data_IF_074705238582
#
_entry.id   IF_074705238582
#
_cell.length_a   1.000
_cell.length_b   1.000
_cell.length_c   1.000
_cell.angle_alpha   90.00
_cell.angle_beta   90.00
_cell.angle_gamma   90.00
#
_symmetry.space_group_name_H-M   'P 1'
#
loop_
_entity.id
_entity.type
_entity.pdbx_description
1 polymer ?
#
# COMPACT_ATOMS: atom_id res chain seq x y z
N UNK A 1 10.66 -5.63 15.44
CA UNK A 1 11.73 -4.38 16.05
C UNK A 1 11.88 -3.79 14.96
N UNK A 2 12.48 -3.85 13.70
CA UNK A 2 13.28 -2.93 12.78
C UNK A 2 12.24 -2.21 11.87
N UNK A 3 11.01 -2.43 11.62
CA UNK A 3 10.20 -2.06 10.90
C UNK A 3 9.57 -1.02 11.17
N UNK A 4 9.10 -1.17 12.75
CA UNK A 4 7.82 0.10 12.99
C UNK A 4 9.21 1.49 13.27
N UNK A 5 10.65 0.76 13.53
CA UNK A 5 11.40 2.22 13.92
C UNK A 5 11.13 2.66 12.47
N UNK A 6 11.62 2.33 11.40
CA UNK A 6 11.11 3.61 9.90
C UNK A 6 10.19 4.22 10.07
N UNK A 7 8.87 3.82 10.17
CA UNK A 7 8.25 4.52 10.36
C UNK A 7 7.65 5.60 10.93
N UNK A 8 8.43 5.77 12.12
CA UNK A 8 9.05 6.68 13.00
C UNK A 8 9.88 7.85 12.00
N UNK A 9 10.64 7.27 11.78
CA UNK A 9 11.96 8.21 11.18
C UNK A 9 11.75 8.60 9.75
N UNK A 10 10.53 8.29 8.83
CA UNK A 10 10.04 9.19 7.68
C UNK A 10 9.20 10.34 7.83
N UNK A 11 8.61 10.88 9.12
CA UNK A 11 7.77 12.20 9.76
C UNK A 11 9.15 12.81 10.21
N UNK A 12 10.52 12.65 10.46
CA UNK A 12 11.55 13.81 11.17
C UNK A 12 12.51 14.40 10.37
N UNK A 13 12.49 13.90 8.75
CA UNK A 13 13.59 14.57 7.66
C UNK A 13 13.04 15.37 6.81
N UNK A 14 11.97 16.03 7.07
CA UNK A 14 11.30 17.30 6.03
C UNK A 14 11.70 18.51 6.59
N UNK A 15 12.92 18.52 7.04
CA UNK A 15 13.54 19.96 7.92
C UNK A 15 15.33 20.06 7.77
N UNK A 16 15.90 19.96 6.50
CA UNK A 16 16.65 20.65 6.28
C UNK A 16 17.17 21.44 5.25
N UNK A 17 16.94 21.97 4.73
CA UNK A 17 17.36 22.83 3.09
C UNK A 17 18.34 24.06 3.41
N UNK A 18 20.06 23.91 2.91
CA UNK A 18 20.02 24.78 2.55
C UNK A 18 21.64 24.53 2.35
N UNK A 19 22.51 24.99 1.37
CA UNK A 19 23.60 25.18 0.84
C UNK A 19 24.10 23.85 0.08
N UNK A 20 24.24 23.95 -1.32
CA UNK A 20 25.51 23.92 -2.57
C UNK A 20 24.88 23.99 -3.87
N UNK A 21 25.17 25.00 -4.60
CA UNK A 21 24.74 25.08 -6.12
C UNK A 21 25.92 24.64 -6.83
N UNK A 22 27.18 23.90 -6.47
CA UNK A 22 28.59 23.36 -7.65
C UNK A 22 27.93 21.74 -7.48
N UNK A 23 27.23 20.90 -6.78
CA UNK A 23 27.07 19.43 -7.09
C UNK A 23 26.06 19.38 -7.78
N UNK A 24 24.70 20.20 -7.60
CA UNK A 24 23.84 19.80 -8.78
C UNK A 24 24.05 19.82 -10.19
N UNK A 25 25.04 20.15 -10.64
CA UNK A 25 24.98 19.88 -12.12
C UNK A 25 25.56 18.27 -12.41
N UNK A 26 26.90 18.11 -11.82
CA UNK A 26 26.72 16.28 -11.38
C UNK A 26 26.29 15.19 -11.19
N UNK A 27 25.52 15.75 -10.28
CA UNK A 27 24.18 14.73 -9.48
C UNK A 27 23.15 14.88 -10.84
N UNK A 28 22.89 16.11 -11.46
CA UNK A 28 21.88 15.90 -12.65
C UNK A 28 22.34 15.00 -13.65
N UNK A 29 23.07 15.45 -14.10
CA UNK A 29 24.04 14.58 -15.24
C UNK A 29 24.40 13.25 -15.03
N UNK A 30 24.89 12.74 -13.72
CA UNK A 30 24.55 11.17 -13.19
C UNK A 30 22.76 10.82 -13.35
N UNK A 31 22.52 11.23 -12.56
CA UNK A 31 20.80 11.09 -12.86
C UNK A 31 20.30 10.82 -14.17
N UNK A 32 20.59 11.38 -14.91
CA UNK A 32 19.65 11.87 -16.29
C UNK A 32 20.84 10.59 -16.94
N UNK A 33 21.95 10.22 -16.81
CA UNK A 33 22.43 8.57 -17.03
C UNK A 33 22.05 7.60 -16.68
N UNK A 34 21.50 7.42 -15.41
CA UNK A 34 20.94 6.19 -14.65
C UNK A 34 19.81 6.03 -15.03
N UNK A 35 18.89 6.94 -15.17
CA UNK A 35 17.46 6.67 -15.59
C UNK A 35 17.85 6.43 -17.38
N UNK A 36 18.35 7.02 -17.84
CA UNK A 36 18.79 5.94 -20.01
C UNK A 36 18.80 4.75 -20.04
N UNK A 37 20.01 4.26 -18.75
CA UNK A 37 20.20 3.08 -18.54
C UNK A 37 19.34 1.86 -18.09
N UNK A 38 18.40 2.88 -17.28
CA UNK A 38 17.13 1.93 -16.91
C UNK A 38 15.86 1.73 -17.88
N UNK A 39 15.86 3.00 -18.64
CA UNK A 39 14.73 2.87 -19.53
C UNK A 39 15.37 1.75 -20.69
N UNK A 40 16.34 1.44 -21.34
CA UNK A 40 17.20 0.36 -21.68
C UNK A 40 17.30 -1.09 -21.51
N UNK A 41 17.26 -1.29 -19.78
CA UNK A 41 17.37 -2.46 -19.39
C UNK A 41 16.76 -3.78 -20.04
N UNK A 42 15.64 -3.31 -21.05
CA UNK A 42 15.44 -4.59 -21.70
C UNK A 42 15.58 -4.32 -23.17
N UNK A 43 16.27 -3.83 -23.37
CA UNK A 43 16.69 -3.87 -24.94
C UNK A 43 17.17 -5.00 -25.41
N UNK A 44 18.45 -5.79 -25.00
CA UNK A 44 18.88 -6.70 -25.26
C UNK A 44 18.23 -8.10 -24.85
N UNK A 45 17.24 -7.97 -24.40
CA UNK A 45 16.61 -8.88 -23.88
C UNK A 45 15.54 -9.64 -24.75
N UNK A 46 15.64 -10.99 -25.36
CA UNK A 46 14.91 -11.63 -26.54
C UNK A 46 13.97 -12.16 -25.41
N UNK A 47 12.99 -11.46 -25.91
CA UNK A 47 11.32 -12.17 -25.63
C UNK A 47 10.49 -12.71 -26.01
N UNK A 48 11.54 -13.41 -27.18
CA UNK A 48 10.77 -14.85 -28.25
C UNK A 48 11.12 -16.16 -27.38
N UNK A 49 12.46 -15.58 -26.69
CA UNK A 49 13.26 -16.78 -26.32
C UNK A 49 12.76 -17.64 -25.10
N UNK A 50 11.87 -18.94 -24.94
CA UNK A 50 10.71 -19.41 -23.91
C UNK A 50 12.04 -20.01 -23.39
N UNK A 51 12.90 -20.70 -23.86
CA UNK A 51 14.43 -21.68 -23.09
C UNK A 51 14.79 -20.58 -21.78
N UNK A 52 15.21 -19.38 -22.19
CA UNK A 52 15.68 -18.69 -20.80
C UNK A 52 14.43 -18.79 -19.74
N UNK A 53 13.22 -18.58 -19.23
CA UNK A 53 12.31 -18.90 -18.61
C UNK A 53 12.77 -20.29 -18.23
N UNK A 54 12.71 -21.68 -18.72
CA UNK A 54 13.30 -22.53 -18.19
C UNK A 54 14.79 -22.52 -17.37
N UNK A 55 15.36 -21.74 -17.31
CA UNK A 55 16.32 -21.11 -16.39
C UNK A 55 15.72 -20.06 -15.77
N UNK A 56 14.67 -19.99 -14.91
CA UNK A 56 13.87 -19.15 -14.47
C UNK A 56 14.45 -18.11 -13.39
N UNK A 57 15.28 -18.59 -12.04
CA UNK A 57 16.13 -17.67 -11.80
C UNK A 57 16.87 -16.63 -12.31
N UNK A 58 17.26 -17.01 -13.44
CA UNK A 58 18.59 -15.42 -13.92
C UNK A 58 17.44 -14.46 -14.27
N UNK A 59 16.23 -14.78 -15.19
CA UNK A 59 15.40 -14.22 -15.68
C UNK A 59 14.02 -13.33 -14.59
N UNK A 60 14.63 -14.19 -12.96
CA UNK A 60 13.82 -13.35 -12.14
C UNK A 60 14.53 -12.58 -11.54
N UNK A 61 15.90 -12.92 -11.13
CA UNK A 61 16.84 -11.89 -10.94
C UNK A 61 16.80 -10.59 -11.19
N UNK A 62 16.95 -10.46 -12.83
CA UNK A 62 17.32 -9.42 -13.89
C UNK A 62 15.72 -8.86 -13.53
N UNK A 63 14.54 -9.25 -13.55
CA UNK A 63 13.72 -8.06 -13.15
C UNK A 63 13.22 -8.08 -11.75
N UNK A 64 14.01 -8.46 -10.77
CA UNK A 64 14.35 -7.93 -9.54
C UNK A 64 15.09 -7.08 -9.48
N UNK A 65 16.20 -7.05 -9.82
CA UNK A 65 16.98 -5.80 -10.01
C UNK A 65 16.81 -4.76 -11.12
N UNK A 66 16.19 -4.69 -12.14
CA UNK A 66 14.93 -4.08 -12.73
C UNK A 66 14.07 -3.15 -11.56
N UNK A 67 13.24 -3.98 -11.08
CA UNK A 67 12.28 -3.27 -10.37
C UNK A 67 12.67 -2.39 -9.06
N UNK A 68 13.57 -2.79 -8.58
CA UNK A 68 14.74 -1.88 -7.89
C UNK A 68 14.98 -0.58 -8.00
N UNK A 69 15.84 -0.31 -9.18
CA UNK A 69 16.20 0.23 -10.00
C UNK A 69 15.24 1.27 -10.41
N UNK A 70 13.92 0.98 -10.51
CA UNK A 70 12.75 1.68 -10.49
C UNK A 70 12.83 3.30 -9.86
N UNK A 71 13.01 2.77 -8.57
CA UNK A 71 12.93 3.77 -7.31
C UNK A 71 13.95 5.26 -7.94
N UNK A 72 14.89 4.93 -8.64
CA UNK A 72 15.47 5.94 -8.97
C UNK A 72 15.03 6.69 -9.72
N UNK A 73 13.91 7.23 -10.29
CA UNK A 73 13.02 7.24 -11.44
C UNK A 73 12.10 8.10 -10.62
N UNK A 74 11.61 9.20 -11.29
CA UNK A 74 9.85 9.94 -11.01
C UNK A 74 9.12 8.73 -10.95
N UNK A 75 7.53 8.77 -10.30
CA UNK A 75 6.51 7.78 -10.73
C UNK A 75 6.24 7.51 -11.74
N UNK A 76 6.11 8.98 -12.59
CA UNK A 76 5.59 8.83 -14.22
C UNK A 76 6.95 8.11 -15.21
N UNK A 77 7.85 8.44 -14.91
CA UNK A 77 8.92 7.57 -15.81
C UNK A 77 8.69 6.13 -15.38
N UNK A 78 8.55 5.99 -13.74
CA UNK A 78 9.11 4.70 -13.49
C UNK A 78 7.78 3.88 -14.23
N UNK A 79 6.65 4.20 -14.35
CA UNK A 79 5.33 3.63 -14.12
C UNK A 79 5.27 3.60 -16.24
N UNK A 80 5.67 4.29 -16.67
CA UNK A 80 5.94 4.19 -18.57
C UNK A 80 6.96 3.08 -18.41
N UNK A 81 8.18 3.05 -17.81
CA UNK A 81 9.06 1.66 -18.24
C UNK A 81 8.59 0.41 -17.93
N UNK A 82 7.91 0.36 -16.58
CA UNK A 82 6.87 -0.83 -16.52
C UNK A 82 5.98 -1.37 -17.87
N UNK A 83 5.27 -0.17 -18.28
CA UNK A 83 4.35 -0.25 -19.33
C UNK A 83 4.79 -0.43 -20.53
N UNK A 84 5.63 -0.15 -21.31
CA UNK A 84 7.07 -0.52 -22.21
C UNK A 84 7.58 -2.39 -22.11
N UNK A 85 7.68 -2.43 -20.67
CA UNK A 85 8.60 -3.82 -20.34
C UNK A 85 6.77 -4.93 -20.82
N UNK A 86 5.80 -5.01 -20.36
CA UNK A 86 4.51 -5.69 -20.87
C UNK A 86 4.05 -5.09 -22.06
N UNK A 87 4.44 -4.36 -22.97
CA UNK A 87 4.27 -3.94 -24.17
C UNK A 87 5.64 -5.22 -24.93
N UNK A 88 6.42 -4.90 -24.42
CA UNK A 88 7.54 -6.12 -25.14
C UNK A 88 7.51 -7.51 -25.00
N UNK A 89 6.63 -8.12 -23.43
CA UNK A 89 6.23 -9.17 -23.47
C UNK A 89 5.51 -9.89 -24.15
N UNK A 90 4.75 -8.68 -24.93
CA UNK A 90 3.74 -9.27 -25.73
C UNK A 90 3.73 -10.63 -27.06
N UNK A 91 5.16 -9.70 -27.44
CA UNK A 91 5.66 -11.03 -28.61
C UNK A 91 5.63 -12.85 -28.52
N UNK A 92 5.35 -12.91 -26.89
CA UNK A 92 5.00 -14.37 -26.91
C UNK A 92 4.00 -14.81 -26.08
N UNK A 93 3.41 -15.50 -25.94
CA UNK A 93 2.27 -15.57 -24.73
C UNK A 93 2.72 -16.56 -23.36
N UNK A 94 3.79 -17.18 -23.81
CA UNK A 94 4.69 -18.12 -22.61
C UNK A 94 5.15 -17.09 -21.62
N UNK A 95 5.80 -15.90 -22.56
CA UNK A 95 6.71 -14.76 -21.89
C UNK A 95 6.39 -13.78 -21.20
N UNK A 96 5.26 -13.23 -21.59
CA UNK A 96 3.80 -12.33 -21.37
C UNK A 96 3.30 -13.24 -19.96
N UNK A 97 2.54 -14.28 -19.80
CA UNK A 97 2.24 -15.11 -18.61
C UNK A 97 3.47 -14.91 -17.48
N UNK A 98 4.35 -15.12 -17.84
CA UNK A 98 5.57 -15.50 -17.20
C UNK A 98 5.56 -14.45 -16.53
N UNK A 99 5.95 -13.54 -16.97
CA UNK A 99 6.17 -11.66 -16.81
C UNK A 99 5.08 -11.24 -15.75
N UNK A 100 3.88 -10.97 -16.67
CA UNK A 100 2.70 -10.90 -15.39
C UNK A 100 2.19 -11.37 -14.58
N UNK A 101 2.56 -12.57 -14.24
CA UNK A 101 2.67 -13.52 -13.34
C UNK A 101 3.72 -13.15 -11.89
N UNK A 102 5.11 -12.92 -12.25
CA UNK A 102 6.43 -12.32 -11.50
C UNK A 102 5.72 -10.79 -11.35
N UNK A 103 5.26 -10.15 -11.97
CA UNK A 103 5.31 -8.58 -11.68
C UNK A 103 3.73 -8.66 -10.92
N UNK A 104 2.86 -9.26 -10.72
CA UNK A 104 2.03 -9.77 -9.53
C UNK A 104 2.71 -9.56 -8.26
N UNK A 105 3.63 -11.01 -8.67
CA UNK A 105 3.94 -11.47 -7.12
C UNK A 105 4.67 -10.27 -6.60
N UNK A 106 5.51 -9.14 -7.67
CA UNK A 106 6.57 -8.60 -6.69
C UNK A 106 6.26 -7.28 -6.35
N UNK A 107 4.87 -6.87 -7.31
CA UNK A 107 4.49 -5.52 -7.25
C UNK A 107 3.35 -5.21 -6.54
N UNK A 108 2.38 -6.85 -6.67
CA UNK A 108 1.07 -6.57 -5.48
C UNK A 108 1.09 -7.48 -4.51
N UNK A 109 1.76 -8.52 -4.22
CA UNK A 109 1.62 -9.35 -2.83
C UNK A 109 2.37 -8.57 -2.03
N UNK A 110 1.30 -8.80 -0.90
CA UNK A 110 1.18 -7.90 0.37
C UNK A 110 2.67 -8.31 1.28
N UNK A 111 3.38 -9.59 1.09
CA UNK A 111 4.52 -9.48 1.06
C UNK A 111 6.02 -9.43 0.90
N UNK A 112 5.30 -8.60 -0.48
CA UNK A 112 6.80 -8.55 -1.67
C UNK A 112 7.51 -7.03 -0.55
N UNK A 113 8.72 -6.79 -0.21
CA UNK A 113 9.23 -6.26 -0.49
C UNK A 113 9.77 -4.84 -1.61
N UNK A 114 9.14 -5.34 -2.39
CA UNK A 114 9.09 -4.36 -3.73
C UNK A 114 7.87 -4.04 -4.15
N UNK A 115 6.75 -3.96 -3.58
CA UNK A 115 5.46 -4.07 -3.38
C UNK A 115 5.30 -2.00 -3.54
N UNK A 116 4.52 -1.80 -4.94
CA UNK A 116 4.55 -0.81 -5.25
C UNK A 116 3.15 -0.48 -6.39
N UNK A 117 1.70 -0.47 -5.26
CA UNK A 117 0.78 -0.07 -5.72
C UNK A 117 0.74 0.76 -7.08
N UNK A 118 1.30 1.58 -7.20
CA UNK A 118 1.34 3.09 -8.30
C UNK A 118 1.80 1.68 -9.82
N UNK A 119 2.63 1.45 -9.80
CA UNK A 119 3.46 0.45 -10.55
C UNK A 119 2.83 -0.31 -10.64
N UNK A 120 2.06 -1.63 -10.05
CA UNK A 120 0.68 -2.42 -10.06
C UNK A 120 0.05 -2.07 -11.08
N UNK A 121 -0.51 -0.81 -11.04
CA UNK A 121 -1.72 -0.08 -11.73
C UNK A 121 -0.84 -0.06 -13.11
N UNK A 122 0.03 0.24 -13.13
CA UNK A 122 0.50 0.53 -14.44
C UNK A 122 0.38 -0.52 -15.77
N UNK A 123 0.60 -2.05 -15.00
CA UNK A 123 0.94 -3.22 -15.30
C UNK A 123 -0.45 -3.50 -15.71
N UNK A 124 -1.67 -3.47 -15.03
CA UNK A 124 -2.96 -3.87 -15.07
C UNK A 124 -3.74 -2.75 -16.01
N UNK A 125 -3.51 -1.68 -16.01
CA UNK A 125 -3.78 -0.34 -17.30
C UNK A 125 -3.24 -0.52 -18.49
N UNK A 126 -2.03 -1.56 -18.55
CA UNK A 126 -1.74 -1.57 -20.07
C UNK A 126 -2.01 -3.20 -20.27
N UNK A 127 -2.12 -3.73 -19.16
CA UNK A 127 -3.16 -5.25 -19.56
C UNK A 127 -4.12 -5.47 -20.35
N UNK A 128 -4.96 -4.47 -20.10
CA UNK A 128 -6.31 -4.40 -19.98
C UNK A 128 -6.63 -3.61 -21.28
N UNK A 129 -5.25 -2.73 -21.73
CA UNK A 129 -5.48 -1.77 -22.59
C UNK A 129 -5.08 -2.34 -24.30
N UNK A 130 -3.96 -3.16 -23.73
CA UNK A 130 -3.64 -3.96 -25.29
C UNK A 130 -3.81 -5.32 -25.48
N UNK A 131 -4.92 -5.05 -24.90
CA UNK A 131 -5.85 -7.15 -25.78
C UNK A 131 -5.23 -8.26 -25.32
N UNK A 132 -4.22 -8.28 -23.85
CA UNK A 132 -3.41 -9.17 -23.63
C UNK A 132 -4.76 -10.57 -23.23
N UNK A 133 -5.56 -9.97 -22.52
CA UNK A 133 -6.99 -10.56 -21.68
C UNK A 133 -8.36 -10.49 -22.68
N UNK A 134 -8.64 -11.93 -22.68
CA UNK A 134 -10.15 -12.01 -23.59
C UNK A 134 -11.05 -12.35 -22.33
N UNK A 135 -12.51 -12.18 -22.34
CA UNK A 135 -13.52 -12.14 -21.70
C UNK A 135 -13.16 -12.50 -20.28
N UNK A 136 -13.19 -13.52 -19.75
CA UNK A 136 -13.53 -13.47 -18.22
C UNK A 136 -11.93 -13.29 -17.77
N UNK A 137 -10.94 -13.46 -18.38
CA UNK A 137 -9.67 -13.51 -17.82
C UNK A 137 -9.41 -12.11 -17.16
N UNK A 138 -10.45 -10.74 -17.77
CA UNK A 138 -10.28 -9.34 -17.76
C UNK A 138 -10.75 -9.06 -15.91
N UNK A 139 -11.81 -10.24 -15.46
CA UNK A 139 -13.09 -9.74 -14.81
C UNK A 139 -11.81 -9.47 -13.71
N UNK A 140 -10.94 -10.03 -13.04
CA UNK A 140 -9.61 -10.10 -11.85
C UNK A 140 -8.78 -8.82 -12.20
N UNK A 141 -8.50 -8.61 -13.21
CA UNK A 141 -7.24 -7.55 -13.20
C UNK A 141 -8.40 -5.80 -13.20
N UNK A 142 -9.58 -6.42 -13.83
CA UNK A 142 -10.36 -4.83 -14.19
C UNK A 142 -10.82 -4.55 -12.06
N UNK A 143 -10.94 -5.84 -11.77
CA UNK A 143 -11.39 -5.81 -9.92
C UNK A 143 -10.35 -5.00 -9.36
N UNK A 144 -9.21 -5.26 -9.44
CA UNK A 144 -7.95 -4.89 -8.91
C UNK A 144 -7.30 -3.89 -9.17
N UNK A 145 -7.51 -3.58 -10.13
CA UNK A 145 -7.46 -2.15 -11.08
C UNK A 145 -8.41 -0.85 -10.14
N UNK A 146 -9.48 -1.36 -10.35
CA UNK A 146 -10.79 -0.96 -9.58
C UNK A 146 -10.44 -0.47 -7.85
N UNK A 147 -10.24 -1.29 -7.29
CA UNK A 147 -9.59 -1.48 -5.46
C UNK A 147 -8.59 -0.81 -5.66
N UNK A 148 -7.04 -1.12 -6.11
CA UNK A 148 -5.83 0.09 -6.19
C UNK A 148 -6.02 1.40 -6.31
N UNK A 149 -7.00 1.83 -6.97
CA UNK A 149 -7.31 3.36 -7.24
C UNK A 149 -8.03 3.81 -6.28
N UNK A 150 -8.64 2.99 -5.37
CA UNK A 150 -9.08 3.58 -3.71
C UNK A 150 -7.86 3.80 -3.15
N UNK A 151 -8.57 4.74 -2.43
CA UNK A 151 -7.77 5.35 -1.12
C UNK A 151 -6.18 5.67 -1.34
N UNK A 152 -5.62 5.78 -2.38
CA UNK A 152 -4.29 6.32 -2.86
C UNK A 152 -3.72 7.01 -1.68
N UNK A 153 -2.38 7.27 -1.51
CA UNK A 153 -1.49 8.55 -1.33
C UNK A 153 -1.93 9.74 -1.54
N UNK A 154 -2.20 10.43 -1.03
CA UNK A 154 -2.90 11.96 -1.16
C UNK A 154 -4.24 12.32 -1.68
N UNK A 155 -5.26 11.26 -2.14
CA UNK A 155 -6.75 11.45 -2.40
C UNK A 155 -7.23 11.05 -0.76
N UNK A 156 -8.19 11.41 -0.51
CA UNK A 156 -9.29 11.73 0.30
C UNK A 156 -9.62 10.27 0.64
N UNK A 157 -9.41 10.19 1.84
CA UNK A 157 -9.76 8.68 2.28
C UNK A 157 -11.26 8.59 1.81
N UNK A 158 -11.74 7.37 1.80
CA UNK A 158 -13.51 6.92 1.19
C UNK A 158 -14.10 7.19 2.91
N UNK A 159 -15.04 8.11 3.05
CA UNK A 159 -16.33 8.16 4.61
C UNK A 159 -16.79 6.96 4.50
N UNK A 160 -17.39 6.46 5.73
CA UNK A 160 -18.37 5.07 6.31
C UNK A 160 -18.70 5.60 7.49
N UNK A 161 -19.74 4.60 7.72
CA UNK A 161 -20.42 4.39 9.28
C UNK A 161 -20.01 3.27 10.30
N UNK A 162 -19.43 3.64 10.98
CA UNK A 162 -19.59 2.77 12.63
C UNK A 162 -20.09 2.43 13.41
N UNK A 163 -20.62 1.81 14.12
CA UNK A 163 -20.75 1.89 15.38
C UNK A 163 -20.14 1.20 16.82
N UNK A 164 -20.21 2.32 17.61
CA UNK A 164 -19.42 2.58 18.79
C UNK A 164 -19.84 1.14 20.14
N UNK A 165 -19.40 1.23 20.97
CA UNK A 165 -19.48 0.27 21.75
C UNK A 165 -20.48 0.77 22.65
N UNK A 166 -21.08 2.02 22.85
CA UNK A 166 -21.87 2.87 23.47
C UNK A 166 -23.27 2.29 22.71
N UNK A 167 -23.28 1.99 21.83
CA UNK A 167 -24.49 2.21 20.57
C UNK A 167 -24.51 3.07 19.70
N UNK A 168 -23.43 4.13 19.90
CA UNK A 168 -23.83 5.46 18.80
C UNK A 168 -23.22 5.20 17.52
N UNK A 169 -23.55 5.97 16.59
CA UNK A 169 -22.80 5.46 15.28
C UNK A 169 -22.04 6.69 15.17
N UNK A 170 -20.83 6.50 14.58
CA UNK A 170 -19.94 7.76 13.98
C UNK A 170 -19.49 7.41 12.79
N UNK A 171 -18.97 8.62 12.14
CA UNK A 171 -18.27 8.91 10.63
C UNK A 171 -16.38 8.81 10.44
N UNK A 172 -15.95 8.10 9.99
CA UNK A 172 -14.54 8.13 10.01
C UNK A 172 -14.43 10.05 9.79
N UNK A 173 -14.76 10.19 9.25
CA UNK A 173 -14.89 12.24 8.79
C UNK A 173 -14.97 12.87 9.80
N UNK A 174 -15.96 12.83 10.74
CA UNK A 174 -16.34 13.35 12.07
C UNK A 174 -15.17 13.47 13.14
N UNK A 175 -13.99 12.12 12.74
CA UNK A 175 -13.04 12.09 13.77
C UNK A 175 -11.80 13.41 13.56
N UNK A 176 -11.86 14.07 14.42
CA UNK A 176 -10.83 15.73 14.82
C UNK A 176 -9.43 15.24 15.02
N UNK A 177 -8.30 15.51 14.23
CA UNK A 177 -7.09 14.50 14.91
C UNK A 177 -5.91 15.09 13.63
N UNK A 178 -4.56 15.30 14.10
CA UNK A 178 -3.71 16.02 13.02
C UNK A 178 -3.32 14.92 11.87
N UNK A 179 -3.11 13.73 12.59
CA UNK A 179 -3.47 12.58 12.11
C UNK A 179 -3.73 11.16 12.67
N UNK A 180 -4.86 10.28 12.18
CA UNK A 180 -5.73 9.50 12.31
C UNK A 180 -4.70 7.95 11.41
N UNK A 181 -4.41 7.05 12.78
CA UNK A 181 -4.39 6.24 12.43
C UNK A 181 -5.58 4.79 12.35
N UNK A 182 -5.73 4.46 11.26
CA UNK A 182 -7.18 3.51 10.51
C UNK A 182 -6.68 2.37 10.68
N UNK A 183 -7.30 1.50 11.62
CA UNK A 183 -6.93 -0.16 11.30
C UNK A 183 -8.18 -0.59 11.15
N UNK A 184 -7.97 -1.92 10.26
CA UNK A 184 -9.37 -2.71 9.95
C UNK A 184 -8.42 -3.85 10.37
N UNK A 185 -9.44 -5.00 11.08
CA UNK A 185 -9.23 -6.24 12.07
C UNK A 185 -10.33 -7.32 11.97
N UNK A 186 -9.62 -8.47 12.14
CA UNK A 186 -10.86 -9.99 12.56
C UNK A 186 -10.66 -9.67 13.94
N UNK A 187 -11.18 -10.13 15.09
CA UNK A 187 -10.95 -9.97 16.23
C UNK A 187 -10.55 -11.81 16.40
N UNK A 188 -11.17 -12.79 15.42
CA UNK A 188 -10.75 -14.35 15.46
C UNK A 188 -9.16 -14.40 14.80
N UNK A 189 -8.77 -13.44 13.95
CA UNK A 189 -7.25 -13.55 13.78
C UNK A 189 -6.02 -13.34 14.57
N UNK A 190 -5.48 -13.75 14.81
CA UNK A 190 -4.51 -14.26 15.77
C UNK A 190 -3.26 -13.37 15.60
N UNK A 191 -2.88 -12.86 14.90
CA UNK A 191 -1.91 -11.84 13.75
C UNK A 191 -2.21 -10.50 14.25
N UNK A 192 -3.75 -10.49 13.81
CA UNK A 192 -4.45 -9.09 14.29
C UNK A 192 -4.28 -9.11 16.17
N UNK A 193 -4.83 -10.02 16.47
CA UNK A 193 -4.62 -9.31 17.91
C UNK A 193 -3.18 -9.32 18.81
N UNK A 194 -1.84 -10.10 18.17
CA UNK A 194 -0.80 -9.80 18.30
C UNK A 194 0.17 -8.23 17.97
N UNK A 195 -0.52 -7.68 16.22
CA UNK A 195 -0.27 -6.68 16.33
C UNK A 195 -0.68 -5.75 17.12
N UNK A 196 -2.26 -5.71 17.25
CA UNK A 196 -3.16 -4.88 18.24
C UNK A 196 -2.75 -4.50 19.61
N UNK A 197 -1.91 -5.71 20.09
CA UNK A 197 -1.32 -5.90 21.32
C UNK A 197 0.43 -4.77 21.36
N UNK A 198 0.99 -5.26 20.75
CA UNK A 198 1.97 -4.52 20.10
C UNK A 198 1.89 -2.86 20.25
N UNK A 199 1.23 -2.44 19.56
CA UNK A 199 0.25 -1.45 19.14
C UNK A 199 -0.15 -0.73 20.44
N UNK A 200 -0.58 -1.13 21.64
CA UNK A 200 -1.07 -0.69 22.31
C UNK A 200 -0.08 -0.49 23.71
N UNK A 201 1.25 -1.14 23.20
CA UNK A 201 2.43 -1.44 24.37
C UNK A 201 3.62 -0.43 23.45
N UNK A 202 2.94 0.00 22.54
CA UNK A 202 4.32 1.49 22.00
C UNK A 202 3.98 2.29 22.83
N UNK A 203 4.85 3.14 23.62
CA UNK A 203 5.60 4.12 23.88
C UNK A 203 5.23 5.58 22.79
N UNK A 204 5.78 4.96 21.87
CA UNK A 204 5.53 5.76 20.74
C UNK A 204 4.20 6.66 20.55
N UNK A 205 3.39 5.57 20.32
CA UNK A 205 2.24 5.67 19.78
C UNK A 205 1.37 6.34 21.23
N UNK A 206 1.84 6.05 22.05
CA UNK A 206 1.09 6.35 23.50
C UNK A 206 1.46 7.70 24.11
N UNK A 207 2.91 8.04 23.63
CA UNK A 207 2.94 9.61 23.75
C UNK A 207 1.81 10.70 23.04
N UNK A 208 1.72 10.03 21.69
CA UNK A 208 0.85 11.45 20.35
C UNK A 208 -0.28 11.16 21.01
N UNK A 209 -0.94 9.98 21.55
CA UNK A 209 -2.89 9.69 22.11
C UNK A 209 -2.74 10.37 23.03
N UNK A 210 -1.78 10.79 24.18
CA UNK A 210 -2.08 11.19 25.21
C UNK A 210 -1.67 13.23 25.00
N UNK A 211 -1.53 13.49 24.00
CA UNK A 211 -1.43 14.92 24.01
C UNK A 211 -3.24 15.47 23.79
N UNK A 212 -3.93 15.15 24.88
CA UNK A 212 -5.04 15.96 25.06
C UNK A 212 -5.55 17.52 25.73
N UNK A 213 -4.66 18.66 25.43
CA UNK A 213 -4.95 19.86 25.93
C UNK A 213 -5.68 20.23 24.73
N UNK A 214 -5.88 21.71 25.05
CA UNK A 214 -6.76 22.60 24.34
C UNK A 214 -6.51 22.81 23.10
N UNK A 215 -5.89 21.71 21.89
CA UNK A 215 -5.42 21.61 20.87
C UNK A 215 -5.91 20.33 20.56
N UNK A 216 -6.40 20.53 18.86
CA UNK A 216 -6.86 18.81 18.38
C UNK A 216 -5.77 18.13 18.84
N UNK A 217 -6.09 16.73 18.94
CA UNK A 217 -5.50 15.46 19.31
C UNK A 217 -4.32 15.18 17.88
N UNK A 218 -3.17 15.08 18.52
CA UNK A 218 -2.26 14.84 17.23
C UNK A 218 -2.01 13.87 16.88
N UNK A 219 -3.25 12.61 17.63
CA UNK A 219 -2.64 11.15 17.03
C UNK A 219 -4.35 10.64 17.11
N UNK A 220 -5.17 10.27 16.30
CA UNK A 220 -6.55 9.51 16.92
C UNK A 220 -5.95 7.92 15.99
N UNK A 221 -6.20 6.68 16.85
CA UNK A 221 -6.06 5.60 16.36
C UNK A 221 -7.71 5.46 16.54
N UNK A 222 -7.80 4.41 15.69
CA UNK A 222 -9.19 3.89 15.13
C UNK A 222 -9.05 2.71 15.11
N UNK A 223 -9.99 2.04 15.46
CA UNK A 223 -9.68 0.20 15.30
C UNK A 223 -11.14 0.03 14.61
N UNK A 224 -11.19 -0.89 13.22
CA UNK A 224 -12.89 -0.98 13.02
C UNK A 224 -12.43 -2.61 13.17
N UNK A 225 -13.46 -3.15 13.69
CA UNK A 225 -14.02 -4.69 13.34
C UNK A 225 -14.95 -4.79 11.94
N UNK A 226 -14.11 -5.54 11.07
CA UNK A 226 -14.77 -5.41 9.90
C UNK A 226 -15.23 -7.69 9.59
N UNK A 227 -15.31 -8.08 10.39
CA UNK A 227 -15.50 -9.66 10.48
C UNK A 227 -15.97 -9.88 11.73
N UNK A 228 -16.93 -11.06 12.12
CA UNK A 228 -17.17 -12.00 13.13
C UNK A 228 -18.33 -11.42 13.55
N UNK A 229 -18.63 -11.72 14.69
CA UNK A 229 -20.26 -11.24 15.43
C UNK A 229 -19.96 -10.11 16.29
N UNK A 230 -21.23 -9.30 16.59
CA UNK A 230 -21.11 -7.86 17.45
C UNK A 230 -20.89 -7.81 19.01
N UNK A 231 -21.35 -9.66 19.45
CA UNK A 231 -21.31 -9.77 20.58
C UNK A 231 -19.61 -10.23 21.13
N UNK A 232 -19.13 -10.90 19.99
CA UNK A 232 -17.59 -11.38 20.40
C UNK A 232 -16.99 -10.24 19.99
N UNK A 233 -17.05 -8.88 19.41
CA UNK A 233 -16.15 -7.91 19.03
C UNK A 233 -16.57 -6.57 20.15
N UNK A 234 -17.59 -6.89 21.12
CA UNK A 234 -17.94 -5.97 22.12
C UNK A 234 -17.26 -6.67 23.73
N UNK A 235 -16.63 -7.76 23.40
CA UNK A 235 -15.88 -8.78 24.28
C UNK A 235 -14.93 -8.08 24.21
N UNK A 236 -14.03 -8.43 22.95
CA UNK A 236 -12.81 -8.11 22.74
C UNK A 236 -12.10 -6.82 22.72
N UNK A 237 -13.38 -6.03 22.41
CA UNK A 237 -12.74 -4.02 22.53
C UNK A 237 -12.44 -4.13 23.84
N UNK A 238 -13.44 -4.36 24.76
CA UNK A 238 -12.83 -4.60 26.27
C UNK A 238 -11.22 -4.18 26.74
N UNK A 239 -10.68 -5.14 25.85
CA UNK A 239 -9.45 -5.92 26.17
C UNK A 239 -8.32 -4.59 25.75
N UNK A 240 -8.91 -3.79 24.54
CA UNK A 240 -8.85 -2.41 24.29
C UNK A 240 -8.15 -1.50 24.47
N UNK A 241 -6.90 -0.49 24.70
CA UNK A 241 -7.57 0.79 24.97
C UNK A 241 -8.30 1.89 25.05
N UNK A 242 -8.28 2.40 25.99
CA UNK A 242 -10.17 3.29 25.82
C UNK A 242 -9.70 4.61 25.13
N UNK A 243 -8.39 5.05 25.47
CA UNK A 243 -8.27 5.88 24.70
C UNK A 243 -8.45 5.46 22.88
N UNK A 244 -8.54 4.59 22.40
CA UNK A 244 -8.96 4.20 21.12
C UNK A 244 -10.14 4.07 20.73
N UNK A 245 -10.52 4.40 19.63
CA UNK A 245 -11.62 4.50 18.75
C UNK A 245 -12.00 3.02 18.32
N UNK A 246 -13.08 2.60 19.19
CA UNK A 246 -13.10 1.39 18.98
C UNK A 246 -14.68 0.85 17.84
N UNK A 247 -14.88 0.71 17.13
CA UNK A 247 -15.39 0.46 16.17
C UNK A 247 -15.90 -0.98 15.36
N UNK A 248 -17.22 -1.14 14.87
CA UNK A 248 -17.95 -2.16 14.30
C UNK A 248 -18.68 -1.93 12.95
N UNK A 249 -18.28 -2.49 12.10
CA UNK A 249 -18.64 -1.98 10.71
C UNK A 249 -19.98 -3.42 10.46
N UNK A 250 -21.25 -2.92 11.04
CA UNK A 250 -22.60 -3.18 12.01
C UNK A 250 -23.03 -3.79 10.46
N UNK A 251 -23.10 -2.90 9.56
CA UNK A 251 -23.70 -2.93 7.99
C UNK A 251 -22.80 -3.48 6.94
N UNK A 252 -21.54 -3.92 7.53
CA UNK A 252 -20.69 -4.01 6.25
C UNK A 252 -20.31 -3.57 5.12
N UNK A 253 -21.01 -2.02 5.36
CA UNK A 253 -20.73 -1.36 4.43
C UNK A 253 -19.22 -0.64 3.91
N UNK A 254 -17.94 -1.33 4.72
CA UNK A 254 -16.62 -1.31 3.65
C UNK A 254 -16.38 -2.44 2.86
N UNK A 255 -17.40 -3.79 2.82
CA UNK A 255 -17.24 -4.91 1.78
C UNK A 255 -18.24 -4.69 0.90
N UNK A 256 -19.43 -4.44 1.08
CA UNK A 256 -20.64 -4.17 0.20
C UNK A 256 -20.43 -3.42 -0.55
N UNK A 257 -19.95 -1.81 -0.16
CA UNK A 257 -19.60 -0.71 -0.90
C UNK A 257 -18.34 -1.11 -1.45
N UNK A 258 -17.51 -2.01 -1.15
CA UNK A 258 -16.15 -1.79 -1.58
C UNK A 258 -15.26 -0.57 -0.99
N UNK A 259 -15.32 -0.16 -0.43
CA UNK A 259 -14.88 1.34 0.27
C UNK A 259 -13.38 1.02 0.06
N UNK A 260 -12.80 0.28 0.99
CA UNK A 260 -10.90 -0.17 1.32
C UNK A 260 -11.19 -1.66 0.57
N UNK A 261 -10.16 -1.58 0.13
CA UNK A 261 -9.66 -2.65 -0.84
C UNK A 261 -8.56 -3.27 0.80
N UNK A 262 -9.32 -4.14 1.65
CA UNK A 262 -8.80 -4.98 2.19
C UNK A 262 -8.29 -6.17 2.06
N UNK A 263 -7.11 -6.35 2.20
CA UNK A 263 -5.88 -7.97 1.73
C UNK A 263 -6.17 -8.73 2.39
N UNK A 264 -5.83 -7.90 4.10
CA UNK A 264 -5.72 -8.88 4.74
C UNK A 264 -6.89 -8.80 6.02
N UNK A 265 -6.60 -9.20 6.92
CA UNK A 265 -7.47 -9.68 8.25
C UNK A 265 -7.00 -8.09 8.84
N UNK A 266 -5.63 -7.68 8.19
CA UNK A 266 -5.08 -6.36 9.19
C UNK A 266 -4.38 -5.62 8.15
N UNK A 267 -5.68 -4.43 7.71
CA UNK A 267 -4.89 -3.24 6.78
C UNK A 267 -4.53 -2.08 7.91
N UNK A 268 -3.48 -1.20 7.44
CA UNK A 268 -3.16 -0.17 8.52
C UNK A 268 -3.39 0.49 7.43
N UNK A 269 -4.13 2.15 7.18
CA UNK A 269 -4.25 3.53 6.84
C UNK A 269 -3.79 4.57 7.75
N UNK A 270 -2.89 5.56 7.18
CA UNK A 270 -2.59 6.93 7.83
C UNK A 270 -2.72 8.03 7.39
N UNK A 271 -3.80 8.42 7.98
CA UNK A 271 -4.31 9.89 7.32
C UNK A 271 -3.76 10.70 7.90
N UNK A 272 -4.04 12.32 7.19
CA UNK A 272 -4.30 13.71 7.90
C UNK A 272 -4.83 14.62 7.53
N UNK A 273 -5.23 15.42 8.83
CA UNK A 273 -6.25 16.23 8.96
C UNK A 273 -7.74 15.48 8.29
N UNK A 274 -9.03 15.70 7.79
CA UNK A 274 -10.33 15.21 7.61
C UNK A 274 -9.55 14.41 6.42
N UNK A 275 -8.84 13.53 6.74
CA UNK A 275 -8.67 12.03 5.55
C UNK A 275 -8.06 11.81 4.68
N UNK A 276 -6.87 12.75 4.51
CA UNK A 276 -5.73 12.36 3.32
C UNK A 276 -5.19 11.58 3.76
N UNK A 277 -5.04 10.50 3.11
CA UNK A 277 -4.42 9.19 3.14
C UNK A 277 -2.70 9.80 2.59
N UNK A 278 -1.91 9.73 3.68
CA UNK A 278 -0.46 9.76 3.64
C UNK A 278 0.11 8.28 3.40
N UNK A 279 0.09 7.18 3.94
CA UNK A 279 0.38 6.12 3.93
C UNK A 279 -0.35 4.93 4.04
N UNK A 280 -0.08 3.80 3.79
CA UNK A 280 -0.95 2.52 3.58
C UNK A 280 0.31 1.21 4.33
N UNK A 281 0.23 0.86 5.00
CA UNK A 281 0.75 -0.26 5.34
C UNK A 281 -0.18 -1.54 6.10
N UNK A 282 0.49 -3.02 5.05
CA UNK A 282 0.00 -3.87 5.35
C UNK A 282 0.99 -4.91 6.25
N UNK A 283 0.52 -5.16 7.31
CA UNK A 283 1.05 -6.16 8.15
C UNK A 283 0.92 -7.87 7.81
N UNK A 284 2.09 -8.38 7.47
CA UNK A 284 2.08 -9.72 7.11
C UNK A 284 3.65 -10.48 8.24
N UNK A 285 3.20 -11.21 8.69
CA UNK A 285 4.15 -12.15 9.01
C UNK A 285 4.13 -13.65 8.65
#
# INVERSE_FOLDING_TARGET
YIRLLYITLGVFLLLCTCSANSGKSNAMAKQQKDSILIERFWDTYDFTDTIRLSSSATTERMLVDYLSQLSELTEERACENIRRLVLKTKVNKVVNRWFLQRLEHHLYEPDSSLRNDSYYISVLEEVLISGHLDGMMRIRPLYQLKMLKKNRIGIKAADFTFILSTGEFQKLWDISAKYTLLLFYDPDCIYCRQSMMELSESSIINSFLQHSGLSLSQLALVTICTEGEMDAWKEYQQSLPSVWINGYDVRKVLTEKELYFLRSSFDIFVGRGQASIIERALFYR
#
